data_IF_880838775271
#
_entry.id   IF_880838775271
#
_cell.length_a   1.000
_cell.length_b   1.000
_cell.length_c   1.000
_cell.angle_alpha   90.00
_cell.angle_beta   90.00
_cell.angle_gamma   90.00
#
_symmetry.space_group_name_H-M   'P 1'
#
loop_
_entity.id
_entity.type
_entity.pdbx_description
1 polymer ?
#
# COMPACT_ATOMS: atom_id res chain seq x y z
N UNK A 1 -14.89 1.63 15.67
CA UNK A 1 -14.32 1.20 14.37
C UNK A 1 -14.18 2.29 13.15
N UNK A 2 -12.90 2.59 12.21
CA UNK A 2 -12.72 3.52 11.60
C UNK A 2 -13.30 3.11 10.25
N UNK A 3 -13.79 4.13 9.93
CA UNK A 3 -14.06 3.91 8.21
C UNK A 3 -13.45 4.46 7.21
N UNK A 4 -12.68 3.61 6.94
CA UNK A 4 -11.71 3.83 5.82
C UNK A 4 -12.29 4.01 4.41
N UNK A 5 -11.97 5.10 3.68
CA UNK A 5 -12.52 4.98 2.28
C UNK A 5 -10.84 5.20 1.32
N UNK A 6 -10.89 4.08 0.39
CA UNK A 6 -9.50 3.82 -0.30
C UNK A 6 -9.71 4.56 -1.96
N UNK A 7 -9.21 5.46 -2.38
CA UNK A 7 -9.26 5.65 -3.85
C UNK A 7 -9.09 4.23 -4.50
N UNK A 8 -9.18 4.44 -6.22
CA UNK A 8 -8.83 3.09 -6.98
C UNK A 8 -7.67 2.45 -6.69
N UNK A 9 -6.60 3.93 -6.95
CA UNK A 9 -5.73 3.13 -6.94
C UNK A 9 -5.16 2.53 -5.86
N UNK A 10 -5.49 3.16 -4.62
CA UNK A 10 -5.45 2.57 -3.42
C UNK A 10 -5.97 1.41 -3.12
N UNK A 11 -6.85 1.05 -3.52
CA UNK A 11 -7.59 0.07 -2.76
C UNK A 11 -6.69 -1.21 -3.84
N UNK A 12 -6.39 -1.22 -5.24
CA UNK A 12 -5.50 -1.58 -6.07
C UNK A 12 -4.23 -2.42 -5.37
N UNK A 13 -3.44 -1.08 -4.66
CA UNK A 13 -2.14 -1.55 -3.77
C UNK A 13 -2.81 -2.79 -2.90
N UNK A 14 -3.48 -1.59 -1.68
CA UNK A 14 -4.09 -2.72 -0.85
C UNK A 14 -3.95 -4.06 -1.36
N UNK A 15 -4.67 -4.38 -2.14
CA UNK A 15 -5.10 -5.66 -2.81
C UNK A 15 -3.74 -6.59 -3.39
N UNK A 16 -3.02 -5.63 -4.22
CA UNK A 16 -1.50 -6.21 -3.96
C UNK A 16 -0.87 -6.85 -3.20
N UNK A 17 -0.72 -6.05 -2.30
CA UNK A 17 -0.09 -6.14 -0.74
C UNK A 17 -0.43 -6.92 -0.25
N UNK A 18 -1.79 -7.89 -0.31
CA UNK A 18 -2.16 -8.02 0.89
C UNK A 18 -2.20 -8.34 2.11
N UNK A 19 -2.71 -9.60 2.81
CA UNK A 19 -2.57 -9.63 4.17
C UNK A 19 -1.50 -10.36 5.09
N UNK A 20 -0.85 -11.07 4.11
CA UNK A 20 0.01 -12.46 5.13
C UNK A 20 1.46 -11.76 4.81
N UNK A 21 2.26 -11.63 3.93
CA UNK A 21 4.12 -11.26 3.99
C UNK A 21 3.63 -9.80 3.24
N UNK A 22 5.12 -9.40 3.50
CA UNK A 22 5.24 -8.13 2.90
C UNK A 22 5.81 -7.77 1.09
N UNK A 23 5.39 -7.27 0.57
CA UNK A 23 5.67 -7.33 -1.21
C UNK A 23 6.46 -5.88 -1.54
N UNK A 24 7.50 -6.32 -1.81
CA UNK A 24 8.73 -5.29 -2.89
C UNK A 24 7.91 -4.55 -3.75
N UNK A 25 8.32 -2.98 -3.56
CA UNK A 25 7.62 -2.56 -4.56
C UNK A 25 7.54 -2.54 -6.06
N UNK A 26 8.34 -3.27 -6.15
CA UNK A 26 9.10 -3.90 -7.80
C UNK A 26 7.70 -4.52 -7.81
N UNK A 27 7.42 -5.79 -7.16
CA UNK A 27 6.62 -6.79 -7.39
C UNK A 27 4.94 -5.95 -7.89
N UNK A 28 4.61 -5.00 -7.13
CA UNK A 28 3.52 -4.22 -6.10
C UNK A 28 3.46 -3.28 -8.12
N UNK A 29 4.31 -2.73 -8.52
CA UNK A 29 3.86 -1.96 -10.01
C UNK A 29 4.13 -3.22 -11.17
N UNK A 30 4.51 -4.24 -10.92
CA UNK A 30 4.73 -5.65 -12.03
C UNK A 30 3.08 -5.88 -11.83
N UNK A 31 2.42 -5.94 -11.14
CA UNK A 31 1.34 -6.61 -10.76
C UNK A 31 -0.11 -5.88 -10.71
N UNK A 32 0.01 -4.25 -10.39
CA UNK A 32 -0.96 -3.34 -10.71
C UNK A 32 -0.88 -3.17 -12.34
N UNK A 33 0.36 -2.96 -12.75
CA UNK A 33 0.70 -2.35 -14.21
C UNK A 33 0.49 -1.01 -14.03
N UNK A 34 1.00 0.24 -13.03
CA UNK A 34 0.80 1.17 -12.71
C UNK A 34 2.12 1.53 -12.97
N UNK A 35 2.29 3.12 -13.52
CA UNK A 35 3.36 3.52 -13.50
C UNK A 35 4.27 3.95 -11.91
N UNK A 36 5.23 3.92 -11.88
CA UNK A 36 6.86 4.02 -11.36
C UNK A 36 5.94 4.96 -10.28
N UNK A 37 5.90 6.20 -10.79
CA UNK A 37 5.06 7.53 -9.96
C UNK A 37 3.79 7.43 -9.43
N UNK A 38 2.89 6.88 -9.90
CA UNK A 38 1.72 6.60 -9.43
C UNK A 38 2.20 5.70 -8.41
N UNK A 39 2.38 4.41 -8.19
CA UNK A 39 2.60 3.45 -7.08
C UNK A 39 3.63 4.13 -5.76
N UNK A 40 4.33 5.12 -6.71
CA UNK A 40 5.36 5.88 -5.47
C UNK A 40 4.48 6.61 -4.37
N UNK A 41 3.23 7.49 -5.42
CA UNK A 41 2.63 8.53 -4.67
C UNK A 41 1.86 7.50 -4.08
N UNK A 42 1.27 6.95 -4.45
CA UNK A 42 -0.25 6.22 -4.04
C UNK A 42 0.58 5.76 -2.60
N UNK A 43 1.59 4.94 -2.26
CA UNK A 43 2.44 4.26 -1.35
C UNK A 43 2.26 5.10 -0.33
N UNK A 44 3.30 6.69 -0.62
CA UNK A 44 3.42 7.15 0.18
C UNK A 44 2.17 8.02 0.71
N UNK A 45 0.60 7.95 0.18
CA UNK A 45 -0.39 8.46 0.74
C UNK A 45 -0.83 7.69 1.66
N UNK A 46 -0.67 6.25 1.48
CA UNK A 46 -1.24 5.39 2.18
C UNK A 46 -0.22 4.94 3.73
N UNK A 47 1.11 5.33 3.40
CA UNK A 47 1.81 5.34 4.88
C UNK A 47 1.71 6.69 5.26
N UNK A 48 1.36 7.91 4.68
CA UNK A 48 0.91 9.22 5.41
C UNK A 48 -0.49 8.58 6.03
N UNK A 49 -0.97 7.97 5.76
CA UNK A 49 -2.48 7.82 7.03
C UNK A 49 -2.51 6.49 7.88
N UNK A 50 -1.19 5.50 7.68
CA UNK A 50 -1.07 4.67 8.87
C UNK A 50 -1.37 3.33 8.30
N UNK A 51 -1.90 3.17 7.28
CA UNK A 51 -2.46 2.07 6.65
C UNK A 51 -1.46 1.29 6.02
N UNK A 52 -0.42 1.63 5.56
CA UNK A 52 0.51 0.71 4.91
C UNK A 52 2.00 1.07 5.68
N UNK A 53 3.05 0.20 6.09
CA UNK A 53 4.30 0.20 6.65
C UNK A 53 5.50 -0.09 5.61
N UNK A 54 6.52 0.63 5.44
CA UNK A 54 7.83 0.27 4.73
C UNK A 54 8.78 -0.38 5.35
N UNK A 55 9.24 -1.42 5.15
CA UNK A 55 10.21 -2.84 5.74
C UNK A 55 11.57 -2.25 4.97
N UNK A 56 12.53 -1.90 5.74
CA UNK A 56 12.72 -0.90 6.96
C UNK A 56 11.74 0.30 6.68
N UNK A 57 11.19 0.82 7.77
CA UNK A 57 10.82 1.73 7.89
C UNK A 57 10.94 3.16 7.78
N UNK A 58 10.20 3.83 6.40
CA UNK A 58 10.35 5.08 6.52
C UNK A 58 9.06 6.12 6.62
N UNK A 59 9.00 7.37 6.66
CA UNK A 59 7.82 8.24 6.63
C UNK A 59 7.56 8.30 5.07
N UNK A 60 8.52 8.14 4.26
CA UNK A 60 8.29 8.55 2.63
C UNK A 60 9.06 7.71 1.82
N UNK A 61 8.78 6.90 0.83
CA UNK A 61 10.15 6.47 -0.19
C UNK A 61 9.82 7.34 -1.25
N UNK A 62 11.50 7.45 -1.96
CA UNK A 62 11.35 8.25 -2.88
C UNK A 62 11.62 7.11 -4.15
N UNK A 63 11.34 7.89 -5.26
CA UNK A 63 10.72 7.14 -6.72
C UNK A 63 12.18 5.93 -6.51
N UNK A 64 13.29 6.23 -6.43
CA UNK A 64 13.96 5.46 -6.78
C UNK A 64 14.46 4.48 -6.04
N UNK A 65 13.30 4.25 -4.83
CA UNK A 65 14.31 3.49 -3.53
C UNK A 65 12.66 2.28 -3.74
N UNK A 66 11.20 3.11 -4.22
CA UNK A 66 10.24 2.43 -4.31
C UNK A 66 10.53 0.86 -4.45
N UNK A 67 11.07 0.70 -5.32
CA UNK A 67 11.18 -0.51 -6.23
C UNK A 67 11.96 -1.63 -5.41
N UNK A 68 12.68 -1.19 -5.10
CA UNK A 68 13.83 -2.26 -3.53
C UNK A 68 13.25 -1.91 -2.45
N UNK A 69 12.22 -1.44 -1.87
CA UNK A 69 11.78 -1.51 -0.73
C UNK A 69 10.25 -2.84 -0.49
N UNK A 70 10.29 -3.08 0.44
CA UNK A 70 8.90 -3.89 0.96
C UNK A 70 7.65 -2.88 1.79
N UNK A 71 6.93 -3.75 1.33
CA UNK A 71 5.85 -2.46 1.75
C UNK A 71 4.53 -3.52 2.48
N UNK A 72 4.83 -3.44 3.68
CA UNK A 72 2.84 -4.59 4.36
C UNK A 72 2.19 -3.47 4.83
N UNK A 73 0.63 -4.00 4.92
CA UNK A 73 -0.25 -3.66 5.60
C UNK A 73 -0.19 -3.09 6.92
N UNK A 74 -0.41 -2.58 7.65
CA UNK A 74 -0.68 -2.21 8.83
C UNK A 74 -1.38 -3.01 9.82
N UNK A 75 -1.09 -4.17 10.75
CA UNK A 75 -1.79 -4.93 11.30
C UNK A 75 -3.11 -4.53 12.12
N UNK A 76 -2.57 -3.33 12.75
CA UNK A 76 -3.76 -2.55 13.35
C UNK A 76 -4.49 -2.31 12.32
N UNK A 77 -4.86 -2.22 11.33
CA UNK A 77 -6.03 -1.23 10.42
C UNK A 77 -6.39 -2.93 9.52
N UNK A 78 -5.73 -3.94 9.89
CA UNK A 78 -6.67 -4.98 8.67
C UNK A 78 -8.05 -5.30 8.17
N UNK A 79 -8.20 -5.57 9.42
CA UNK A 79 -10.10 -5.99 9.35
C UNK A 79 -10.29 -4.51 8.65
N UNK A 80 -10.34 -2.96 9.01
CA UNK A 80 -10.86 -1.86 8.60
C UNK A 80 -10.60 -1.87 6.78
N UNK A 81 -8.92 -2.34 6.71
CA UNK A 81 -8.81 -2.30 5.55
C UNK A 81 -9.76 -3.18 4.46
N UNK A 82 -9.79 -4.47 5.12
CA UNK A 82 -10.72 -5.62 4.42
C UNK A 82 -12.10 -5.09 4.20
N UNK A 83 -12.75 -4.69 4.80
CA UNK A 83 -13.97 -3.94 5.05
C UNK A 83 -14.23 -3.13 3.90
N UNK A 84 -13.13 -1.98 3.78
CA UNK A 84 -12.67 -0.99 2.90
C UNK A 84 -12.72 -1.38 1.72
N UNK A 85 -12.44 -2.63 1.09
CA UNK A 85 -11.82 -3.58 -0.09
C UNK A 85 -13.22 -3.85 -0.97
N UNK A 86 -13.89 -4.30 0.35
CA UNK A 86 -15.44 -5.07 0.07
C UNK A 86 -16.84 -4.68 0.02
N UNK A 87 -16.33 -3.31 0.41
CA UNK A 87 -17.69 -2.27 0.47
C UNK A 87 -17.94 -2.29 -0.61
N UNK A 88 -19.36 -2.10 -0.94
CA UNK A 88 -19.56 -1.05 -2.35
C UNK A 88 -20.32 0.03 -1.92
#
# INVERSE_FOLDING_TARGET
>A
MRNIKLSGREATLVRAIGFTEPMMGAELQDQTHMDSEDVTDTLNSLMSAGLVESVPYYDEVQLAEMPVTAFELNPAYAQDLRQALYRR
#
